data_IF_145454324713
#
_entry.id   IF_145454324713
#
_cell.length_a   1.000
_cell.length_b   1.000
_cell.length_c   1.000
_cell.angle_alpha   90.00
_cell.angle_beta   90.00
_cell.angle_gamma   90.00
#
_symmetry.space_group_name_H-M   'P 1'
#
loop_
_entity.id
_entity.type
_entity.pdbx_description
1 polymer ?
#
# COMPACT_ATOMS: atom_id res chain seq x y z
N UNK A 1 -14.69 24.51 -13.82
CA UNK A 1 -14.43 24.21 -12.82
C UNK A 1 -13.23 23.17 -12.58
N UNK A 2 -13.28 22.17 -13.39
CA UNK A 2 -11.78 21.44 -13.31
C UNK A 2 -10.75 21.92 -13.53
N UNK A 3 -10.33 23.27 -13.78
CA UNK A 3 -9.14 23.78 -13.87
C UNK A 3 -8.36 23.79 -12.45
N UNK A 4 -8.94 23.71 -11.76
CA UNK A 4 -8.58 23.81 -9.87
C UNK A 4 -8.17 22.70 -9.27
N UNK A 5 -8.97 21.38 -9.68
CA UNK A 5 -8.66 20.09 -9.16
C UNK A 5 -7.45 19.76 -9.93
N UNK A 6 -7.08 19.78 -11.21
CA UNK A 6 -5.66 19.80 -11.70
C UNK A 6 -4.58 20.70 -11.32
N UNK A 7 -4.48 21.55 -10.26
CA UNK A 7 -3.89 22.77 -10.38
C UNK A 7 -2.00 22.07 -9.53
N UNK A 8 -1.34 22.73 -10.28
CA UNK A 8 0.17 22.07 -10.33
C UNK A 8 0.78 23.56 -9.10
N UNK A 9 0.59 22.70 -8.21
CA UNK A 9 1.77 23.96 -7.39
C UNK A 9 3.13 23.09 -7.00
N UNK A 10 4.06 23.80 -6.28
CA UNK A 10 5.55 23.53 -5.81
C UNK A 10 5.52 21.99 -5.44
N UNK A 11 4.11 21.71 -4.50
CA UNK A 11 3.82 20.53 -3.51
C UNK A 11 3.29 19.21 -4.89
N UNK A 12 3.05 19.82 -5.66
CA UNK A 12 2.24 18.67 -6.93
C UNK A 12 0.93 19.12 -6.63
N UNK A 13 0.15 18.42 -7.60
CA UNK A 13 -1.73 18.57 -8.01
C UNK A 13 -2.24 18.22 -6.23
N UNK A 14 -3.54 18.10 -6.58
CA UNK A 14 -4.21 17.83 -4.85
C UNK A 14 -4.19 16.39 -4.43
N UNK A 15 -4.50 15.55 -5.78
CA UNK A 15 -4.17 14.08 -6.04
C UNK A 15 -2.67 13.46 -5.70
N UNK A 16 -1.72 13.78 -5.97
CA UNK A 16 -0.18 14.39 -5.79
C UNK A 16 -0.28 13.86 -4.28
N UNK A 17 -0.37 15.20 -3.43
CA UNK A 17 -0.61 14.91 -2.17
C UNK A 17 -1.35 14.52 -0.73
N UNK A 18 -2.55 13.97 -1.63
CA UNK A 18 -3.36 13.19 -0.98
C UNK A 18 -2.52 11.84 -1.29
N UNK A 19 -2.06 11.16 -2.35
CA UNK A 19 -1.42 9.60 -2.57
C UNK A 19 -0.04 9.68 -2.03
N UNK A 20 0.44 10.76 -1.53
CA UNK A 20 1.69 10.48 -0.85
C UNK A 20 1.50 10.90 0.91
N UNK A 21 0.38 11.47 1.21
CA UNK A 21 -0.14 11.47 2.80
C UNK A 21 -0.13 10.38 3.40
N UNK A 22 0.26 10.20 4.57
CA UNK A 22 -0.27 9.08 5.95
C UNK A 22 -1.67 8.72 5.98
N UNK A 23 -2.40 9.75 6.19
CA UNK A 23 -3.76 10.26 6.21
C UNK A 23 -4.45 8.16 6.58
N UNK A 24 -5.18 8.35 7.34
CA UNK A 24 -6.08 7.39 7.37
C UNK A 24 -6.91 7.73 5.76
N UNK A 25 -7.77 8.91 6.29
CA UNK A 25 -8.51 9.43 5.22
C UNK A 25 -7.87 9.49 3.76
N UNK A 26 -6.67 9.60 3.66
CA UNK A 26 -6.25 9.62 2.08
C UNK A 26 -6.55 8.94 1.12
N UNK A 27 -7.10 7.51 1.44
CA UNK A 27 -8.30 7.02 0.01
C UNK A 27 -9.43 7.63 -0.07
N UNK A 28 -10.31 7.91 0.52
CA UNK A 28 -11.48 8.41 0.29
C UNK A 28 -11.40 10.55 -0.46
N UNK A 29 -10.35 10.56 0.33
CA UNK A 29 -9.60 11.63 -0.50
C UNK A 29 -9.23 11.65 -2.19
N UNK A 30 -8.77 10.45 -2.15
CA UNK A 30 -8.11 10.23 -3.63
C UNK A 30 -9.77 9.80 -4.28
N UNK A 31 -10.07 9.15 -4.24
CA UNK A 31 -11.27 8.65 -4.78
C UNK A 31 -12.02 10.03 -4.94
N UNK A 32 -12.80 10.71 -4.02
CA UNK A 32 -13.44 12.14 -4.33
C UNK A 32 -12.76 12.96 -5.38
N UNK A 33 -10.99 13.13 -4.93
CA UNK A 33 -10.57 14.06 -6.41
C UNK A 33 -10.65 13.23 -7.60
N UNK A 34 -10.45 11.79 -7.61
CA UNK A 34 -10.71 11.49 -9.21
C UNK A 34 -12.60 11.81 -9.97
N UNK A 35 -13.42 11.70 -8.54
CA UNK A 35 -14.43 12.13 -9.04
C UNK A 35 -15.02 13.22 -9.99
N UNK A 36 -14.16 14.33 -8.86
CA UNK A 36 -14.17 15.20 -10.06
C UNK A 36 -12.81 15.53 -10.59
N UNK A 37 -12.49 14.81 -10.97
CA UNK A 37 -12.10 14.95 -12.53
C UNK A 37 -10.30 14.76 -12.44
N UNK A 38 -9.91 14.81 -11.59
CA UNK A 38 -8.48 14.49 -10.72
C UNK A 38 -7.63 14.01 -11.81
N UNK A 39 -6.44 14.37 -12.52
CA UNK A 39 -6.12 13.75 -13.74
C UNK A 39 -4.59 12.67 -12.98
N UNK A 40 -4.63 11.44 -13.18
CA UNK A 40 -3.61 10.59 -12.56
C UNK A 40 -2.47 10.89 -13.16
N UNK A 41 -2.19 11.53 -14.27
CA UNK A 41 -0.87 11.51 -15.07
C UNK A 41 0.25 12.68 -15.03
N UNK A 42 -0.63 13.81 -14.61
CA UNK A 42 0.06 14.81 -13.99
C UNK A 42 1.54 14.59 -13.16
N UNK A 43 2.75 14.73 -13.45
CA UNK A 43 3.91 14.49 -12.75
C UNK A 43 4.27 15.64 -12.26
N UNK A 44 4.92 15.57 -10.72
CA UNK A 44 6.00 16.76 -10.40
C UNK A 44 7.39 16.51 -10.55
N UNK A 45 8.20 17.47 -10.85
CA UNK A 45 9.39 17.59 -10.56
C UNK A 45 10.37 16.49 -10.09
N UNK A 46 10.13 16.51 -9.03
CA UNK A 46 10.78 15.53 -8.03
C UNK A 46 10.85 14.09 -8.39
N UNK A 47 9.45 13.64 -8.02
CA UNK A 47 9.02 12.02 -7.89
C UNK A 47 8.22 11.35 -9.18
N UNK A 48 7.85 12.55 -10.04
CA UNK A 48 7.16 12.10 -11.09
C UNK A 48 5.67 11.91 -10.90
N UNK A 49 4.63 11.16 -11.55
CA UNK A 49 3.22 11.17 -11.19
C UNK A 49 2.65 10.07 -9.67
N UNK A 50 1.94 11.01 -9.02
CA UNK A 50 0.76 10.60 -7.88
C UNK A 50 1.33 9.26 -7.23
N UNK A 51 0.96 7.95 -8.68
CA UNK A 51 1.49 6.10 -8.32
C UNK A 51 3.13 6.59 -7.93
N UNK A 52 4.16 7.25 -8.49
CA UNK A 52 5.36 7.35 -8.53
C UNK A 52 5.89 7.99 -6.94
N UNK A 53 4.84 8.77 -6.59
CA UNK A 53 4.90 9.58 -5.14
C UNK A 53 4.63 8.25 -4.35
N UNK A 54 3.28 7.60 -3.98
CA UNK A 54 2.93 6.79 -3.33
C UNK A 54 3.79 5.54 -3.23
N UNK A 55 4.26 5.13 -4.09
CA UNK A 55 5.25 4.38 -4.21
C UNK A 55 6.39 4.64 -3.63
N UNK A 56 7.35 5.91 -4.12
CA UNK A 56 8.62 6.29 -3.07
C UNK A 56 8.36 6.26 -1.23
N UNK A 57 7.10 6.76 -1.12
CA UNK A 57 6.65 7.12 0.13
C UNK A 57 6.21 5.99 0.90
N UNK A 58 5.93 4.53 0.31
CA UNK A 58 5.03 3.19 0.89
C UNK A 58 4.41 3.53 0.84
N UNK A 59 3.32 4.00 0.16
CA UNK A 59 2.10 4.30 0.63
C UNK A 59 0.83 2.88 -0.29
N UNK A 60 1.39 1.36 0.44
CA UNK A 60 0.76 0.69 -0.24
C UNK A 60 -0.90 0.44 -0.86
N UNK A 61 -1.68 1.37 0.28
CA UNK A 61 -3.05 1.23 -0.37
C UNK A 61 -3.16 2.35 -1.62
N UNK A 62 -2.61 3.55 -1.45
CA UNK A 62 -2.54 4.19 -2.31
C UNK A 62 -2.26 3.82 -3.86
N UNK A 63 -1.03 3.08 -3.84
CA UNK A 63 -1.22 2.11 -4.68
C UNK A 63 -1.70 1.51 -5.44
N UNK A 64 -2.34 0.31 -4.89
CA UNK A 64 -3.20 -0.21 -5.00
C UNK A 64 -4.92 0.58 -5.38
N UNK A 65 -4.85 1.96 -5.06
CA UNK A 65 -6.06 2.63 -5.44
C UNK A 65 -5.44 3.31 -6.56
N UNK A 66 -4.42 3.75 -6.68
CA UNK A 66 -4.22 4.66 -8.10
C UNK A 66 -4.10 3.25 -9.27
N UNK A 67 -3.19 1.84 -9.11
CA UNK A 67 -3.24 1.28 -10.27
C UNK A 67 -4.73 0.20 -10.63
N UNK A 68 -5.57 0.52 -9.48
CA UNK A 68 -7.12 0.20 -10.11
C UNK A 68 -7.86 1.29 -10.66
N UNK A 69 -7.48 2.38 -10.43
CA UNK A 69 -7.57 3.55 -11.28
C UNK A 69 -6.93 3.44 -12.82
N UNK A 70 -6.43 2.77 -12.88
CA UNK A 70 -5.02 2.87 -14.19
C UNK A 70 -4.32 3.78 -14.54
N UNK A 71 -3.77 3.97 -13.39
CA UNK A 71 -2.30 5.32 -13.33
C UNK A 71 -1.18 4.23 -13.91
N UNK A 72 -0.40 5.09 -15.10
CA UNK A 72 1.01 4.40 -15.36
C UNK A 72 1.96 4.23 -14.94
N UNK A 73 2.72 3.43 -14.60
CA UNK A 73 3.48 2.93 -14.21
C UNK A 73 5.11 3.07 -14.79
N UNK A 74 4.98 3.92 -15.62
CA UNK A 74 5.89 4.61 -16.06
C UNK A 74 5.76 6.41 -16.66
N UNK A 75 7.08 6.99 -16.54
CA UNK A 75 7.28 8.45 -17.00
C UNK A 75 8.29 8.57 -17.55
N UNK A 76 8.32 9.95 -18.24
CA UNK A 76 9.40 10.14 -18.87
C UNK A 76 9.44 11.90 -18.07
N UNK A 77 10.64 11.84 -17.83
CA UNK A 77 10.89 13.44 -16.88
C UNK A 77 11.35 14.30 -18.19
N UNK A 78 11.46 15.78 -18.03
CA UNK A 78 11.65 16.02 -19.67
C UNK A 78 13.13 16.53 -19.66
N UNK A 79 14.50 15.68 -18.85
CA UNK A 79 15.49 15.52 -19.25
C UNK A 79 16.05 14.45 -19.82
N UNK A 80 14.74 13.08 -20.02
CA UNK A 80 14.91 12.22 -21.20
C UNK A 80 14.65 10.62 -20.13
N UNK A 81 15.01 11.20 -18.81
CA UNK A 81 14.98 10.03 -17.81
C UNK A 81 13.29 9.42 -17.76
N UNK A 82 13.58 7.97 -17.90
CA UNK A 82 12.68 7.46 -17.65
C UNK A 82 12.11 6.71 -16.17
N UNK A 83 11.37 6.94 -15.59
CA UNK A 83 11.20 6.53 -14.36
C UNK A 83 10.02 5.97 -14.26
N UNK A 84 9.67 4.64 -13.51
CA UNK A 84 9.13 3.44 -13.09
C UNK A 84 8.83 3.64 -11.83
N UNK A 85 7.25 3.34 -11.45
CA UNK A 85 7.21 3.16 -10.08
C UNK A 85 7.73 1.69 -9.54
N UNK A 86 8.27 1.05 -10.44
CA UNK A 86 9.23 -0.25 -9.37
C UNK A 86 10.54 0.30 -9.21
N UNK A 87 11.08 1.39 -9.94
CA UNK A 87 12.23 2.27 -9.46
C UNK A 87 11.96 2.99 -7.79
N UNK A 88 10.60 3.85 -8.42
CA UNK A 88 10.62 4.35 -7.06
C UNK A 88 10.46 3.23 -5.67
N UNK A 89 9.55 2.19 -6.25
CA UNK A 89 9.36 1.12 -5.14
C UNK A 89 10.67 0.45 -4.03
N UNK A 90 11.77 0.67 -4.84
CA UNK A 90 12.86 -0.04 -4.76
C UNK A 90 13.18 -0.24 -2.96
N UNK A 91 13.13 0.35 -1.62
CA UNK A 91 12.26 0.09 -0.80
C UNK A 91 11.70 0.06 -0.18
N UNK A 92 10.84 -0.56 -0.36
CA UNK A 92 9.04 -1.03 -0.18
C UNK A 92 8.75 -2.46 -1.02
N UNK A 93 9.37 -3.31 -0.45
CA UNK A 93 9.23 -5.23 -1.12
C UNK A 93 7.86 -5.58 -1.32
N UNK A 94 6.72 -4.99 -0.31
CA UNK A 94 5.38 -5.38 -0.67
C UNK A 94 4.56 -4.69 -1.63
N UNK A 95 5.13 -3.39 -1.99
CA UNK A 95 4.51 -2.24 -3.20
C UNK A 95 5.46 -3.13 -4.40
N UNK A 96 6.74 -3.18 -4.15
CA UNK A 96 7.18 -3.92 -5.75
C UNK A 96 6.42 -5.54 -5.68
N UNK A 97 6.14 -5.97 -4.92
CA UNK A 97 4.98 -7.00 -5.47
C UNK A 97 3.93 -7.12 -5.83
N UNK A 98 3.16 -5.86 -5.54
CA UNK A 98 1.95 -5.67 -6.14
C UNK A 98 2.61 -5.20 -7.33
N UNK A 99 2.97 -4.47 -7.67
CA UNK A 99 3.63 -3.86 -9.04
C UNK A 99 3.78 -4.81 -9.96
N UNK A 100 4.97 -6.06 -9.88
CA UNK A 100 5.01 -6.80 -10.66
C UNK A 100 3.77 -7.69 -10.76
N UNK A 101 2.83 -7.68 -10.18
CA UNK A 101 1.84 -9.38 -10.11
C UNK A 101 0.85 -8.56 -11.17
N UNK A 102 0.33 -6.69 -10.84
CA UNK A 102 -0.38 -5.87 -11.86
C UNK A 102 0.35 -6.01 -13.04
N UNK A 103 1.61 -5.69 -13.40
CA UNK A 103 2.67 -5.94 -14.72
C UNK A 103 2.05 -7.55 -15.18
N UNK A 104 2.04 -8.16 -14.46
CA UNK A 104 1.86 -9.92 -15.36
C UNK A 104 0.34 -10.06 -15.50
N UNK A 105 -0.45 -9.75 -14.50
CA UNK A 105 -1.55 -10.28 -14.55
C UNK A 105 -3.09 -8.91 -14.74
N UNK A 106 -2.48 -8.06 -14.84
CA UNK A 106 -3.63 -6.45 -15.13
C UNK A 106 -4.40 -6.36 -13.64
N UNK A 107 -5.50 -5.03 -13.85
CA UNK A 107 -6.53 -5.03 -13.12
C UNK A 107 -6.91 -5.99 -12.29
N UNK A 108 -7.13 -7.41 -12.65
CA UNK A 108 -7.23 -8.38 -11.76
C UNK A 108 -6.40 -9.09 -10.71
N UNK A 109 -4.93 -8.65 -10.82
CA UNK A 109 -3.69 -8.70 -9.58
C UNK A 109 -4.37 -8.22 -8.08
N UNK A 110 -5.11 -6.91 -8.63
CA UNK A 110 -5.75 -6.26 -7.70
C UNK A 110 -6.76 -6.54 -6.37
N UNK A 111 -7.43 -7.09 -7.00
CA UNK A 111 -9.28 -7.78 -6.42
C UNK A 111 -8.65 -9.48 -5.45
N UNK A 112 -7.35 -9.47 -5.66
CA UNK A 112 -6.47 -10.45 -4.70
C UNK A 112 -6.97 -10.34 -3.38
N UNK A 113 -7.27 -10.52 -2.60
CA UNK A 113 -7.18 -10.32 -1.29
C UNK A 113 -5.86 -10.30 -0.58
N UNK A 114 -5.33 -8.94 -0.30
CA UNK A 114 -4.23 -8.73 0.38
C UNK A 114 -3.74 -10.11 1.32
N UNK A 115 -2.63 -10.75 1.01
CA UNK A 115 -1.99 -11.80 1.79
C UNK A 115 -1.82 -10.73 3.01
N UNK A 116 -2.76 -10.51 3.94
CA UNK A 116 -2.83 -10.13 5.30
C UNK A 116 -1.07 -11.12 5.49
N UNK A 117 -0.29 -10.54 6.25
CA UNK A 117 1.09 -11.15 6.66
C UNK A 117 0.47 -12.04 7.56
N UNK A 118 0.51 -13.67 7.23
CA UNK A 118 -0.66 -14.48 7.97
C UNK A 118 0.04 -14.66 9.08
N UNK A 119 0.11 -14.24 10.71
CA UNK A 119 0.41 -13.50 11.41
C UNK A 119 1.40 -15.04 12.05
N UNK A 120 2.07 -15.30 11.29
CA UNK A 120 2.90 -17.08 11.74
C UNK A 120 2.41 -17.78 12.10
N UNK A 121 0.91 -18.51 11.76
CA UNK A 121 0.11 -19.14 12.37
C UNK A 121 0.72 -20.45 13.86
N UNK A 122 2.02 -20.61 12.58
CA UNK A 122 2.69 -21.57 13.20
C UNK A 122 3.26 -21.14 14.91
N UNK A 123 3.52 -19.80 15.07
CA UNK A 123 4.31 -19.36 16.42
C UNK A 123 2.69 -18.75 17.20
N UNK A 124 1.43 -18.98 16.83
CA UNK A 124 0.81 -18.29 17.33
C UNK A 124 0.24 -19.81 18.33
N UNK A 125 -0.34 -20.72 17.54
CA UNK A 125 -0.60 -21.97 17.69
C UNK A 125 0.67 -22.70 18.85
N UNK A 126 1.88 -22.37 18.44
CA UNK A 126 2.67 -22.78 19.18
C UNK A 126 2.48 -22.69 20.49
N UNK A 127 2.32 -20.85 20.67
CA UNK A 127 2.55 -20.30 22.02
C UNK A 127 1.31 -20.85 22.55
N UNK A 128 -0.46 -21.10 21.93
CA UNK A 128 -0.95 -21.29 22.84
C UNK A 128 -1.54 -22.86 23.10
N UNK A 129 -0.57 -23.69 22.58
CA UNK A 129 -0.53 -25.22 22.93
C UNK A 129 0.83 -25.15 24.42
N UNK A 130 1.60 -24.66 24.07
CA UNK A 130 2.80 -24.23 25.21
C UNK A 130 1.45 -23.48 26.48
N UNK A 131 0.69 -22.59 26.43
CA UNK A 131 0.00 -22.18 27.83
C UNK A 131 -1.18 -23.14 28.03
N UNK A 132 -1.44 -24.42 27.05
CA UNK A 132 -2.89 -25.38 27.30
C UNK A 132 -1.70 -26.42 28.21
N UNK A 133 -0.52 -27.00 28.13
CA UNK A 133 0.18 -27.75 28.46
C UNK A 133 0.76 -27.36 29.92
N UNK A 134 1.05 -25.64 30.03
CA UNK A 134 1.45 -25.35 31.64
C UNK A 134 0.22 -25.78 32.29
N UNK A 135 -1.15 -24.89 31.61
CA UNK A 135 -2.39 -25.17 32.80
C UNK A 135 -2.67 -26.56 32.72
N UNK A 136 -2.60 -27.83 32.28
CA UNK A 136 -2.52 -28.92 32.50
C UNK A 136 -1.65 -30.10 33.52
N UNK A 137 -0.51 -29.18 33.57
CA UNK A 137 0.46 -29.14 34.80
C UNK A 137 0.10 -28.37 36.16
N UNK A 138 -0.60 -27.05 35.72
CA UNK A 138 -0.30 -26.33 37.56
C UNK A 138 -2.04 -27.02 37.69
N UNK A 139 -2.88 -28.17 37.32
CA UNK A 139 -4.12 -28.57 37.75
C UNK A 139 -3.89 -29.60 38.25
N UNK A 140 -2.60 -30.58 37.93
CA UNK A 140 -2.05 -31.98 38.74
C UNK A 140 -1.29 -31.62 39.78
N UNK A 141 -0.72 -30.40 39.79
CA UNK A 141 -0.14 -29.99 41.05
C UNK A 141 -0.89 -29.58 41.95
N UNK A 142 -2.35 -28.84 42.01
CA UNK A 142 -2.86 -28.54 42.82
C UNK A 142 -3.72 -30.10 42.97
N UNK A 143 -4.04 -31.00 42.42
CA UNK A 143 -4.31 -32.09 42.77
C UNK A 143 -4.21 -33.00 43.98
N UNK A 144 -2.61 -33.21 43.79
CA UNK A 144 -1.49 -34.08 44.80
C UNK A 144 -1.31 -33.97 45.73
N UNK A 145 -1.56 -32.34 46.30
CA UNK A 145 -1.92 -31.42 47.85
C UNK A 145 -2.81 -31.82 48.48
N UNK A 146 -4.04 -32.28 47.95
CA UNK A 146 -5.40 -32.02 48.58
C UNK A 146 -5.94 -33.51 49.67
N UNK A 147 -4.60 -34.87 49.29
CA UNK A 147 -5.35 -35.72 50.18
C UNK A 147 -4.42 -35.88 51.53
#
# INVERSE_FOLDING_TARGET
MHQYVNYVSLSGTALYCASTSSREQSPEMVKLLIEHGAELEIDKPSHGTPLMGACYFGRYEMVALLLKERARTTCKKADGTELTAVMEARHHPEILSLLKNFEERGVGALDEPKPARIANMTKVEECMKRIDEEKEKDEEIEGEKGV
#
